data_IF_974309120668
#
_entry.id   IF_974309120668
#
_cell.length_a   1.000
_cell.length_b   1.000
_cell.length_c   1.000
_cell.angle_alpha   90.00
_cell.angle_beta   90.00
_cell.angle_gamma   90.00
#
_symmetry.space_group_name_H-M   'P 1'
#
loop_
_entity.id
_entity.type
_entity.pdbx_description
1 polymer ?
#
# COMPACT_ATOMS: atom_id res chain seq x y z
N UNK A 1 -10.78 4.24 20.23
CA UNK A 1 -9.65 3.45 20.88
C UNK A 1 -8.76 3.92 20.86
N UNK A 2 -7.78 4.38 21.59
CA UNK A 2 -7.11 4.83 21.85
C UNK A 2 -5.43 3.29 21.94
N UNK A 3 -4.57 2.83 21.16
CA UNK A 3 -3.59 2.07 20.68
C UNK A 3 -2.62 2.56 21.69
N UNK A 4 -2.31 1.87 22.87
CA UNK A 4 -1.03 2.19 23.93
C UNK A 4 0.30 1.55 22.87
N UNK A 5 0.67 2.10 21.59
CA UNK A 5 1.80 1.66 21.28
C UNK A 5 2.89 1.41 22.05
N UNK A 6 3.74 0.82 22.07
CA UNK A 6 5.45 0.92 22.74
C UNK A 6 6.34 1.69 21.81
N UNK A 7 7.09 2.79 22.26
CA UNK A 7 7.86 3.39 21.43
C UNK A 7 8.95 2.68 21.10
N UNK A 8 9.10 1.85 21.50
CA UNK A 8 10.46 0.53 20.81
C UNK A 8 9.99 -0.47 19.56
N UNK A 9 8.88 -0.59 20.04
CA UNK A 9 7.60 -1.78 18.72
C UNK A 9 7.76 -0.98 17.47
N UNK A 10 7.46 0.07 16.55
CA UNK A 10 7.97 -0.08 15.48
C UNK A 10 9.30 -0.43 15.11
N UNK A 11 10.39 -0.59 15.64
CA UNK A 11 11.47 -1.16 14.73
C UNK A 11 11.22 -2.89 14.15
N UNK A 12 10.22 -3.02 15.17
CA UNK A 12 10.00 -4.99 15.07
C UNK A 12 9.13 -4.51 13.59
N UNK A 13 7.98 -3.83 13.68
CA UNK A 13 7.32 -3.62 12.06
C UNK A 13 7.97 -3.43 10.92
N UNK A 14 8.67 -2.09 10.83
CA UNK A 14 9.44 -2.07 10.00
C UNK A 14 10.85 -3.21 9.47
N UNK A 15 11.21 -4.11 10.22
CA UNK A 15 12.08 -5.08 10.28
C UNK A 15 11.66 -6.20 9.74
N UNK A 16 9.84 -6.53 9.88
CA UNK A 16 9.18 -7.37 9.31
C UNK A 16 8.74 -7.29 8.30
N UNK A 17 8.05 -5.48 7.52
CA UNK A 17 7.69 -4.72 6.41
C UNK A 17 9.07 -5.20 5.35
N UNK A 18 10.39 -4.31 5.38
CA UNK A 18 11.80 -4.64 5.04
C UNK A 18 11.72 -6.17 4.61
N UNK A 19 11.87 -6.92 5.35
CA UNK A 19 12.20 -8.78 5.48
C UNK A 19 10.97 -9.26 4.43
N UNK A 20 9.84 -8.78 4.30
CA UNK A 20 8.61 -8.85 3.68
C UNK A 20 8.86 -8.45 2.10
N UNK A 21 9.17 -7.01 2.17
CA UNK A 21 9.46 -6.34 0.72
C UNK A 21 11.05 -7.13 -0.11
N UNK A 22 11.83 -7.54 0.46
CA UNK A 22 13.34 -8.53 -0.04
C UNK A 22 12.66 -10.09 -0.40
N UNK A 23 11.61 -10.37 0.49
CA UNK A 23 11.49 -11.69 0.06
C UNK A 23 10.63 -11.57 -1.30
N UNK A 24 9.47 -10.62 -1.38
CA UNK A 24 8.46 -10.43 -2.58
C UNK A 24 9.46 -10.13 -3.67
N UNK A 25 10.23 -9.22 -3.74
CA UNK A 25 11.16 -9.15 -4.82
C UNK A 25 12.44 -10.19 -5.06
N UNK A 26 12.86 -11.37 -4.44
CA UNK A 26 13.97 -12.55 -4.58
C UNK A 26 12.30 -13.40 -5.01
N UNK A 27 11.35 -13.60 -4.51
CA UNK A 27 10.54 -15.20 -5.22
C UNK A 27 10.82 -14.75 -6.43
N UNK A 28 10.33 -16.24 -6.86
CA UNK A 28 9.88 -16.43 -8.32
C UNK A 28 8.02 -16.26 -7.90
N UNK A 29 7.33 -15.67 -8.94
CA UNK A 29 6.00 -15.52 -9.13
C UNK A 29 5.66 -17.05 -8.81
N UNK A 30 4.45 -17.22 -7.60
CA UNK A 30 4.03 -17.70 -6.86
C UNK A 30 2.19 -18.10 -7.56
N UNK A 31 2.10 -17.12 -7.40
CA UNK A 31 0.18 -16.58 -8.31
C UNK A 31 0.60 -16.64 -9.86
N UNK A 32 -0.96 -17.01 -10.60
CA UNK A 32 -1.46 -16.81 -11.40
C UNK A 32 -1.14 -15.18 -12.05
N UNK A 33 -1.30 -16.07 -13.73
CA UNK A 33 -0.50 -14.52 -14.36
C UNK A 33 1.13 -13.93 -13.94
N UNK A 34 1.81 -15.25 -13.78
CA UNK A 34 2.94 -14.27 -13.31
C UNK A 34 3.03 -13.57 -12.12
N UNK A 35 2.65 -13.23 -11.52
CA UNK A 35 2.67 -12.16 -10.20
C UNK A 35 3.16 -12.68 -9.02
N UNK A 36 3.40 -11.59 -7.85
CA UNK A 36 4.80 -11.95 -6.75
C UNK A 36 3.66 -11.31 -5.73
N UNK A 37 2.28 -10.80 -6.00
CA UNK A 37 1.80 -9.77 -4.75
C UNK A 37 0.63 -9.60 -5.54
N UNK A 38 -0.41 -9.54 -4.65
CA UNK A 38 -2.13 -8.72 -4.74
C UNK A 38 -1.91 -7.64 -4.18
N UNK A 39 -2.36 -6.18 -5.16
CA UNK A 39 -2.38 -5.28 -4.43
C UNK A 39 -3.87 -5.06 -3.55
N UNK A 40 -3.95 -4.33 -2.73
CA UNK A 40 -5.51 -4.08 -1.63
C UNK A 40 -6.63 -4.06 -2.61
N UNK A 41 -6.30 -3.00 -3.93
CA UNK A 41 -7.47 -2.06 -4.83
C UNK A 41 -8.24 -3.99 -5.80
N UNK A 42 -6.72 -4.56 -5.36
CA UNK A 42 -7.36 -6.01 -6.19
C UNK A 42 -8.13 -6.70 -5.63
N UNK A 43 -7.48 -7.11 -4.53
CA UNK A 43 -8.75 -7.70 -3.41
C UNK A 43 -10.32 -6.70 -2.96
N UNK A 44 -10.29 -5.52 -3.19
CA UNK A 44 -11.04 -5.08 -3.02
C UNK A 44 -12.40 -5.33 -4.24
N UNK A 45 -11.30 -5.09 -5.49
CA UNK A 45 -12.49 -5.52 -6.96
C UNK A 45 -13.06 -6.72 -7.01
N UNK A 46 -12.04 -7.67 -6.31
CA UNK A 46 -12.92 -8.98 -6.91
C UNK A 46 -13.91 -9.45 -6.08
N UNK A 47 -14.17 -8.40 -5.05
CA UNK A 47 -15.27 -8.65 -4.13
C UNK A 47 -16.69 -8.25 -5.08
N UNK A 48 -16.13 -7.41 -6.41
CA UNK A 48 -17.12 -6.84 -7.29
C UNK A 48 -17.06 -7.63 -8.50
N UNK A 49 -16.20 -7.80 -9.04
CA UNK A 49 -15.93 -8.74 -10.40
C UNK A 49 -14.95 -9.07 -10.22
N UNK A 50 -14.37 -10.37 -9.96
CA UNK A 50 -12.94 -11.40 -10.37
C UNK A 50 -12.61 -11.46 -11.37
N UNK A 51 -13.48 -11.81 -12.84
CA UNK A 51 -13.39 -11.70 -14.14
C UNK A 51 -12.46 -10.06 -14.85
N UNK A 52 -13.05 -9.17 -14.31
CA UNK A 52 -12.71 -7.99 -14.22
C UNK A 52 -11.23 -8.04 -14.13
N UNK A 53 -10.64 -7.98 -13.00
CA UNK A 53 -9.26 -8.25 -12.42
C UNK A 53 -8.44 -8.82 -13.47
N UNK A 54 -8.97 -10.43 -13.93
CA UNK A 54 -8.75 -11.21 -14.69
C UNK A 54 -7.96 -10.60 -15.90
N UNK A 55 -8.67 -10.07 -16.33
CA UNK A 55 -8.67 -9.12 -17.47
C UNK A 55 -7.91 -8.19 -17.45
N UNK A 56 -7.96 -7.36 -16.19
CA UNK A 56 -6.66 -5.78 -16.11
C UNK A 56 -5.24 -6.61 -15.73
N UNK A 57 -4.90 -8.15 -14.97
CA UNK A 57 -3.84 -8.80 -15.61
C UNK A 57 -3.31 -9.08 -17.07
N UNK A 58 -4.46 -9.91 -17.57
CA UNK A 58 -3.87 -10.05 -19.21
C UNK A 58 -3.51 -9.11 -20.36
N UNK A 59 -4.60 -7.66 -19.70
CA UNK A 59 -4.46 -7.00 -20.96
C UNK A 59 -4.39 -5.73 -20.44
N UNK A 60 -3.95 -5.53 -19.47
CA UNK A 60 -3.88 -4.26 -18.69
C UNK A 60 -5.42 -3.62 -18.29
N UNK A 61 -4.97 -2.32 -17.48
CA UNK A 61 -6.65 -1.45 -17.01
C UNK A 61 -6.79 -0.61 -17.85
N UNK A 62 -8.21 -0.12 -18.19
CA UNK A 62 -8.47 0.91 -18.59
C UNK A 62 -8.69 1.92 -17.86
N UNK A 63 -8.14 3.29 -18.17
CA UNK A 63 -8.11 4.53 -17.38
C UNK A 63 -9.58 5.11 -17.16
N UNK A 64 -10.35 5.63 -16.60
CA UNK A 64 -11.43 6.08 -16.74
C UNK A 64 -11.49 7.81 -15.91
N UNK A 65 -12.82 8.35 -16.33
CA UNK A 65 -12.68 9.83 -15.77
C UNK A 65 -12.44 9.78 -14.58
N UNK A 66 -13.27 8.81 -13.36
CA UNK A 66 -13.13 8.79 -12.07
C UNK A 66 -12.02 8.52 -11.24
N UNK A 67 -11.64 7.58 -11.79
CA UNK A 67 -10.30 7.45 -11.38
C UNK A 67 -9.12 8.39 -11.73
N UNK A 68 -9.01 9.16 -12.99
CA UNK A 68 -8.55 10.43 -12.96
C UNK A 68 -8.91 11.21 -12.15
N UNK A 69 -10.21 11.83 -11.77
CA UNK A 69 -10.51 12.36 -10.83
C UNK A 69 -10.55 12.06 -9.33
N UNK A 70 -10.38 10.90 -8.84
CA UNK A 70 -9.72 10.18 -7.65
C UNK A 70 -8.54 10.51 -7.82
N UNK A 71 -7.26 10.36 -8.43
CA UNK A 71 -5.67 10.48 -8.87
C UNK A 71 -5.41 11.74 -8.07
N UNK A 72 -6.49 12.89 -8.91
CA UNK A 72 -6.31 14.21 -8.99
C UNK A 72 -6.88 14.14 -7.30
N UNK A 73 -7.94 14.01 -6.75
CA UNK A 73 -7.81 14.25 -5.54
C UNK A 73 -7.15 13.79 -4.79
N UNK A 74 -6.26 12.70 -4.44
CA UNK A 74 -5.38 12.18 -3.57
C UNK A 74 -4.05 13.35 -3.73
N UNK A 75 -3.75 13.73 -4.67
CA UNK A 75 -2.34 14.75 -4.83
C UNK A 75 -2.75 16.15 -4.53
N UNK A 76 -4.14 16.57 -4.42
CA UNK A 76 -4.64 17.54 -3.79
C UNK A 76 -4.52 17.16 -2.15
N UNK A 77 -5.19 15.91 -1.66
CA UNK A 77 -4.95 15.97 -0.39
C UNK A 77 -3.69 15.91 0.38
N UNK A 78 -2.40 15.48 -0.14
CA UNK A 78 -0.94 15.20 0.00
C UNK A 78 -0.35 16.05 -0.72
N UNK A 79 -0.26 17.51 -0.66
CA UNK A 79 0.38 18.80 -1.42
C UNK A 79 0.85 18.99 -0.15
N UNK A 80 0.59 19.43 0.96
CA UNK A 80 1.04 19.82 2.02
C UNK A 80 1.75 18.55 2.85
N UNK A 81 1.67 17.57 2.49
CA UNK A 81 2.36 16.18 3.28
C UNK A 81 3.78 16.34 2.95
N UNK A 82 4.39 15.86 3.86
CA UNK A 82 6.24 15.58 4.31
C UNK A 82 6.80 14.66 3.28
N UNK A 83 7.40 14.23 2.58
CA UNK A 83 8.08 12.84 1.75
C UNK A 83 9.30 13.02 3.57
N UNK A 84 8.63 11.17 3.96
CA UNK A 84 9.93 10.63 4.97
C UNK A 84 10.22 9.23 4.25
N UNK A 85 11.34 8.64 4.66
CA UNK A 85 11.46 7.69 4.49
C UNK A 85 10.63 6.48 5.56
N UNK A 86 10.59 5.72 4.87
CA UNK A 86 9.80 4.21 4.97
C UNK A 86 10.02 4.15 7.01
N UNK A 87 11.20 3.79 7.62
CA UNK A 87 11.82 3.78 8.79
C UNK A 87 11.28 4.81 9.80
N UNK A 88 11.19 5.88 9.05
CA UNK A 88 10.67 7.22 9.88
C UNK A 88 9.03 7.18 10.28
N UNK A 89 8.74 7.00 8.89
CA UNK A 89 7.29 6.73 8.82
C UNK A 89 6.76 5.72 10.01
N UNK A 90 7.34 4.55 10.13
CA UNK A 90 7.38 3.79 11.05
C UNK A 90 7.32 4.00 12.71
N UNK A 91 8.55 4.87 12.77
CA UNK A 91 8.58 5.62 13.77
C UNK A 91 7.49 6.16 14.58
N UNK A 92 7.16 7.13 13.36
CA UNK A 92 6.52 8.40 13.84
C UNK A 92 4.59 7.65 13.74
N UNK A 93 4.30 6.39 13.54
CA UNK A 93 3.17 6.01 14.01
C UNK A 93 3.02 5.27 14.63
N UNK A 94 4.30 5.37 16.14
CA UNK A 94 4.56 4.57 17.47
C UNK A 94 4.78 5.83 18.36
N UNK A 95 5.26 6.96 17.62
CA UNK A 95 5.95 8.18 18.53
C UNK A 95 4.83 9.17 18.82
N UNK A 96 4.03 9.39 17.62
CA UNK A 96 3.10 10.65 17.89
C UNK A 96 1.60 10.67 17.82
N UNK A 97 1.43 11.48 18.83
CA UNK A 97 0.07 11.35 19.37
C UNK A 97 -1.08 11.55 17.89
N UNK A 98 -0.72 11.78 17.24
CA UNK A 98 -1.50 12.12 15.89
C UNK A 98 -0.59 11.46 14.66
N UNK A 99 -0.80 11.22 13.44
CA UNK A 99 0.10 11.64 12.26
C UNK A 99 -0.92 10.61 11.18
N UNK A 100 -1.19 11.52 10.19
CA UNK A 100 -1.93 10.72 8.97
C UNK A 100 -0.24 10.68 8.39
N UNK A 101 -0.49 8.84 7.68
CA UNK A 101 0.60 9.07 6.63
C UNK A 101 -0.15 8.01 5.40
N UNK A 102 0.35 8.44 4.55
CA UNK A 102 0.21 7.59 2.82
C UNK A 102 0.93 7.44 2.66
N UNK A 103 1.29 6.04 1.53
CA UNK A 103 2.10 5.35 0.90
C UNK A 103 2.04 6.09 -0.61
N UNK A 104 1.08 6.93 -1.27
CA UNK A 104 1.13 7.66 -1.97
C UNK A 104 2.48 7.98 -2.88
#
# INVERSE_FOLDING_TARGET
>A
MKFKFSRVEWKRYYKTQISFLKRSRKQKSMLRFERKIVIASDVGSQLYCEKKVEMGYLYGTIETESMEQGSKGHEIITEDSIKVDLKEAWKEIFTSESCWISEL
#
